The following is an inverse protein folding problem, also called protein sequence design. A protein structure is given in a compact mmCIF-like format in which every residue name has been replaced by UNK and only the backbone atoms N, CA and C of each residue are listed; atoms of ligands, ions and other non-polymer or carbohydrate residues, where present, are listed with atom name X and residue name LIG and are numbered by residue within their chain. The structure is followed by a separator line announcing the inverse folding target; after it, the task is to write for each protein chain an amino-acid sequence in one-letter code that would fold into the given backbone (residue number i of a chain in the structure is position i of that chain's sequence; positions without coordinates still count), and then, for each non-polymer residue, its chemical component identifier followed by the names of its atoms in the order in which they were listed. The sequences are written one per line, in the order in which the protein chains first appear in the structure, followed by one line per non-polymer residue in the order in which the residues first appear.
data_IF_245218299158
#
_entry.id   IF_245218299158
#
_cell.length_a   1.000
_cell.length_b   1.000
_cell.length_c   1.000
_cell.angle_alpha   90.00
_cell.angle_beta   90.00
_cell.angle_gamma   90.00
#
_symmetry.space_group_name_H-M   'P 1'
#
loop_
_entity.id
_entity.type
_entity.pdbx_description
1 polymer ?
#
# COMPACT_ATOMS: atom_id res chain seq x y z
N UNK A 1 9.58 -13.67 -11.94
CA UNK A 1 8.46 -13.38 -12.90
C UNK A 1 6.88 -13.23 -12.23
N UNK A 2 6.52 -14.36 -11.40
CA UNK A 2 5.12 -14.04 -10.74
C UNK A 2 5.05 -13.49 -9.60
N UNK A 3 5.83 -12.96 -9.20
CA UNK A 3 5.47 -11.75 -8.27
C UNK A 3 5.79 -10.36 -8.75
N UNK A 4 6.45 -9.98 -10.24
CA UNK A 4 6.35 -9.23 -10.91
C UNK A 4 4.79 -8.50 -11.38
N UNK A 5 4.27 -9.81 -12.05
CA UNK A 5 2.84 -10.07 -12.81
C UNK A 5 1.56 -9.52 -11.61
N UNK A 6 1.81 -9.73 -10.12
CA UNK A 6 1.07 -9.89 -9.24
C UNK A 6 0.90 -8.90 -9.06
N UNK A 7 2.17 -8.01 -8.92
CA UNK A 7 2.08 -6.55 -8.55
C UNK A 7 1.79 -5.54 -9.23
N UNK A 8 1.64 -6.01 -10.96
CA UNK A 8 1.49 -4.93 -11.83
C UNK A 8 -0.30 -5.58 -11.95
N UNK A 9 -0.30 -6.52 -11.90
CA UNK A 9 -1.98 -6.54 -11.89
C UNK A 9 -2.94 -5.82 -10.85
N UNK A 10 -2.45 -6.02 -9.48
CA UNK A 10 -2.79 -5.04 -8.15
C UNK A 10 -2.78 -3.33 -8.80
N UNK A 11 -1.91 -3.33 -8.94
CA UNK A 11 -1.25 -1.86 -9.40
C UNK A 11 -1.90 -1.01 -10.71
N UNK A 12 -1.68 -1.32 -11.47
CA UNK A 12 -2.35 -1.01 -12.80
C UNK A 12 -3.90 -0.70 -12.91
N UNK A 13 -5.00 -1.48 -12.41
CA UNK A 13 -6.43 -1.17 -12.43
C UNK A 13 -6.60 -0.33 -11.07
N UNK A 14 -5.77 0.10 -10.40
CA UNK A 14 -6.32 0.83 -9.52
C UNK A 14 -5.79 2.43 -9.85
N UNK A 15 -4.17 2.75 -10.37
CA UNK A 15 -4.22 3.84 -11.03
C UNK A 15 -4.89 4.43 -12.77
N UNK A 16 -5.60 3.01 -13.03
CA UNK A 16 -6.63 3.80 -14.14
C UNK A 16 -7.89 4.37 -13.70
N UNK A 17 -8.44 3.40 -12.64
CA UNK A 17 -9.55 3.93 -11.94
C UNK A 17 -8.98 4.88 -10.89
N UNK A 18 -8.13 5.56 -10.28
CA UNK A 18 -8.17 6.53 -9.30
C UNK A 18 -9.02 7.77 -9.58
N UNK A 19 -9.45 8.40 -10.73
CA UNK A 19 -9.82 9.15 -11.22
C UNK A 19 -11.66 8.72 -10.89
N UNK A 20 -12.02 8.41 -11.61
CA UNK A 20 -13.21 7.25 -11.17
C UNK A 20 -14.06 7.15 -10.11
N UNK A 21 -12.53 6.47 -8.92
CA UNK A 21 -12.75 6.51 -7.50
C UNK A 21 -13.25 7.49 -6.90
N UNK A 22 -12.72 8.93 -7.04
CA UNK A 22 -12.52 9.86 -6.40
C UNK A 22 -13.71 10.65 -6.83
N UNK A 23 -14.62 10.75 -8.13
CA UNK A 23 -15.51 11.08 -8.85
C UNK A 23 -16.51 10.82 -7.70
N UNK A 24 -16.63 9.24 -7.50
CA UNK A 24 -17.53 9.28 -6.26
C UNK A 24 -17.86 10.11 -5.20
N UNK A 25 -16.99 10.82 -4.75
CA UNK A 25 -16.75 11.82 -3.48
C UNK A 25 -17.38 13.22 -4.14
N UNK A 26 -17.26 13.51 -5.28
CA UNK A 26 -17.93 14.49 -5.55
C UNK A 26 -17.24 15.74 -5.50
N UNK A 27 -15.62 15.84 -5.58
CA UNK A 27 -15.16 16.62 -4.90
C UNK A 27 -15.14 17.95 -5.89
N UNK A 28 -14.37 19.01 -5.35
CA UNK A 28 -14.08 20.37 -5.67
C UNK A 28 -13.09 20.34 -7.71
N UNK A 29 -13.17 20.81 -9.32
CA UNK A 29 -12.36 20.74 -9.14
C UNK A 29 -10.85 20.97 -9.15
N UNK A 30 -10.48 21.59 -7.88
CA UNK A 30 -8.89 22.01 -7.91
C UNK A 30 -8.71 20.42 -6.87
N UNK A 31 -9.60 20.23 -5.76
CA UNK A 31 -9.58 19.18 -5.14
C UNK A 31 -9.11 17.96 -5.77
N UNK A 32 -9.77 17.36 -6.85
CA UNK A 32 -10.15 16.66 -7.23
C UNK A 32 -8.32 16.33 -8.31
N UNK A 33 -7.45 17.27 -9.10
CA UNK A 33 -6.25 17.40 -9.27
C UNK A 33 -5.12 17.04 -8.23
N UNK A 34 -5.55 17.13 -7.19
CA UNK A 34 -4.62 17.15 -6.27
C UNK A 34 -4.70 15.77 -5.82
N UNK A 35 -5.89 15.60 -5.21
CA UNK A 35 -6.18 14.29 -4.75
C UNK A 35 -5.81 12.75 -5.94
N UNK A 36 -5.85 13.59 -6.91
CA UNK A 36 -5.70 12.34 -8.23
C UNK A 36 -4.26 12.10 -7.78
N UNK A 37 -3.61 13.01 -8.08
CA UNK A 37 -1.90 13.17 -8.03
C UNK A 37 -1.35 12.47 -6.55
N UNK A 38 -2.17 12.93 -5.37
CA UNK A 38 -1.49 12.10 -3.97
C UNK A 38 -1.75 10.49 -3.75
N UNK A 39 -3.68 10.06 -4.51
CA UNK A 39 -3.82 8.64 -4.94
C UNK A 39 -3.11 8.05 -5.52
N UNK A 40 -2.65 8.35 -7.01
CA UNK A 40 -2.05 8.07 -7.66
C UNK A 40 -0.10 7.15 -7.30
N UNK A 41 0.06 8.42 -6.47
CA UNK A 41 1.58 8.11 -5.43
C UNK A 41 1.54 7.04 -4.45
N UNK A 42 0.15 6.80 -3.38
CA UNK A 42 -0.03 6.60 -2.54
C UNK A 42 -0.28 4.47 -2.66
N UNK A 43 -0.77 4.51 -4.02
CA UNK A 43 -1.13 3.60 -4.76
C UNK A 43 0.10 2.43 -4.71
N UNK A 44 1.06 3.09 -5.51
CA UNK A 44 2.54 2.13 -5.12
C UNK A 44 2.79 1.89 -3.96
N UNK A 45 2.37 2.15 -2.86
CA UNK A 45 2.43 1.17 -1.62
C UNK A 45 1.46 0.11 -1.51
N UNK A 46 0.33 -0.04 -1.99
CA UNK A 46 -0.13 -1.49 -1.93
C UNK A 46 0.44 -2.71 -2.03
N UNK A 47 1.50 -2.66 -3.47
CA UNK A 47 1.69 -3.99 -4.06
C UNK A 47 2.82 -4.53 -2.67
N UNK A 48 3.71 -3.39 -2.06
CA UNK A 48 4.40 -3.77 -1.39
C UNK A 48 3.54 -3.97 0.46
N UNK A 49 2.39 -3.42 0.79
CA UNK A 49 2.22 -3.95 1.81
C UNK A 49 1.27 -5.40 2.08
N UNK A 50 0.96 -5.94 0.51
CA UNK A 50 0.30 -7.23 0.17
C UNK A 50 1.45 -8.22 0.22
N UNK A 51 2.86 -7.76 -0.01
CA UNK A 51 3.80 -8.26 0.14
C UNK A 51 4.10 -8.67 1.65
N UNK A 52 4.21 -7.87 2.69
CA UNK A 52 4.66 -7.53 3.63
C UNK A 52 3.35 -8.57 4.68
N UNK A 53 2.18 -8.76 3.83
CA UNK A 53 0.96 -9.09 4.45
C UNK A 53 1.13 -10.84 4.25
N UNK A 54 1.39 -11.17 3.04
CA UNK A 54 1.79 -12.84 2.61
C UNK A 54 2.96 -12.99 2.80
N UNK A 55 4.06 -11.92 3.21
CA UNK A 55 5.28 -12.75 4.05
C UNK A 55 5.19 -13.24 5.73
N UNK A 56 3.94 -12.36 6.36
CA UNK A 56 3.59 -12.95 7.68
C UNK A 56 2.85 -13.77 7.50
N UNK A 57 2.05 -13.73 6.50
CA UNK A 57 1.24 -14.98 6.70
C UNK A 57 1.41 -16.78 6.53
N UNK A 58 2.40 -16.53 5.68
CA UNK A 58 3.40 -17.67 4.98
C UNK A 58 4.15 -17.74 6.57
N UNK A 59 4.88 -16.95 6.84
CA UNK A 59 5.92 -17.38 8.14
C UNK A 59 4.95 -17.88 9.22
N UNK A 60 3.97 -17.06 9.43
CA UNK A 60 2.85 -18.00 10.41
C UNK A 60 1.77 -19.33 10.11
N UNK A 61 2.21 -18.93 8.83
CA UNK A 61 1.42 -20.64 8.32
C UNK A 61 2.30 -21.85 8.66
N UNK A 62 4.02 -21.34 8.76
CA UNK A 62 5.19 -22.47 8.92
C UNK A 62 5.20 -22.32 10.44
N UNK A 63 4.65 -22.09 11.27
CA UNK A 63 4.74 -22.07 12.80
C UNK A 63 5.95 -21.17 13.18
N UNK A 64 6.21 -20.60 12.26
CA UNK A 64 7.70 -19.59 12.79
C UNK A 64 6.47 -17.85 12.99
N UNK A 65 5.90 -17.68 13.96
CA UNK A 65 5.49 -16.17 14.44
C UNK A 65 6.64 -14.82 15.05
N UNK A 66 7.73 -15.42 15.06
CA UNK A 66 8.44 -14.33 15.70
C UNK A 66 8.78 -13.62 14.50
N UNK A 67 9.58 -14.42 13.26
CA UNK A 67 10.14 -13.05 12.18
C UNK A 67 9.50 -12.40 11.88
N UNK A 68 8.24 -12.81 11.22
CA UNK A 68 7.20 -11.43 10.80
C UNK A 68 6.89 -10.14 12.26
N UNK A 69 6.96 -10.29 13.57
CA UNK A 69 6.78 -10.13 14.51
C UNK A 69 7.29 -8.76 14.99
N UNK A 70 8.84 -9.51 15.01
CA UNK A 70 9.63 -8.38 14.49
C UNK A 70 10.26 -7.38 13.56
N UNK A 71 9.74 -8.14 12.66
CA UNK A 71 9.68 -7.40 11.14
C UNK A 71 8.68 -5.99 11.49
N UNK A 72 7.07 -6.44 11.69
CA UNK A 72 6.26 -5.63 11.48
C UNK A 72 6.26 -4.31 12.79
N UNK A 73 6.96 -4.62 13.89
CA UNK A 73 6.92 -3.94 15.01
C UNK A 73 8.44 -3.34 14.73
N UNK A 74 9.43 -3.58 14.05
CA UNK A 74 10.47 -2.27 13.33
C UNK A 74 9.77 -1.39 12.46
N UNK A 75 8.75 -1.55 11.73
CA UNK A 75 8.10 -1.05 10.80
C UNK A 75 7.34 0.16 10.93
N UNK A 76 6.68 -0.67 12.10
CA UNK A 76 5.38 0.48 12.95
C UNK A 76 6.32 1.26 13.59
N UNK A 77 7.27 1.00 13.74
CA UNK A 77 8.25 1.72 14.48
C UNK A 77 8.90 2.87 13.71
N UNK A 78 9.94 2.47 12.85
CA UNK A 78 10.16 3.54 11.33
C UNK A 78 8.70 4.39 11.16
N UNK A 79 7.62 4.13 11.18
CA UNK A 79 6.21 4.65 10.65
C UNK A 79 5.91 5.84 11.60
N UNK A 80 5.62 5.86 12.66
CA UNK A 80 5.64 6.23 13.98
C UNK A 80 6.59 7.40 14.16
N UNK A 81 7.77 7.35 13.87
CA UNK A 81 9.20 7.92 13.67
C UNK A 81 8.80 9.05 12.45
N UNK A 82 8.60 8.48 11.60
CA UNK A 82 8.63 8.93 9.92
C UNK A 82 7.17 10.38 10.15
N UNK A 83 6.08 9.86 10.97
CA UNK A 83 4.79 10.43 11.05
C UNK A 83 4.64 11.49 12.12
N UNK A 84 5.70 11.58 13.18
CA UNK A 84 6.16 12.71 13.94
C UNK A 84 7.04 13.39 13.59
N UNK A 85 7.61 13.54 12.75
CA UNK A 85 8.70 14.37 11.64
C UNK A 85 7.89 14.83 10.97
N UNK A 86 7.30 14.27 9.86
CA UNK A 86 6.70 14.52 9.14
C UNK A 86 5.44 15.22 9.81
#
# INVERSE_FOLDING_TARGET
WMALIFMSATTLPVYLFARQALMVFNPQPDLLAVATSYFRISIWSVPFMVITMLTASILRGMGNTRTPMLIALGANVINAACQYVL
#
